data_IF_165421724452
#
_entry.id   IF_165421724452
#
_cell.length_a   1.000
_cell.length_b   1.000
_cell.length_c   1.000
_cell.angle_alpha   90.00
_cell.angle_beta   90.00
_cell.angle_gamma   90.00
#
_symmetry.space_group_name_H-M   'P 1'
#
loop_
_entity.id
_entity.type
_entity.pdbx_description
1 polymer ?
#
# COMPACT_ATOMS: atom_id res chain seq x y z
N UNK A 1 -1.02 5.70 19.55
CA UNK A 1 -0.03 4.78 19.37
C UNK A 1 -0.53 3.60 18.90
N UNK A 2 -1.92 3.10 19.45
CA UNK A 2 -2.85 2.18 19.59
C UNK A 2 -3.38 1.79 18.27
N UNK A 3 -3.74 2.84 16.70
CA UNK A 3 -3.91 2.69 15.49
C UNK A 3 -2.84 1.96 14.98
N UNK A 4 -1.70 2.30 14.77
CA UNK A 4 -0.03 1.52 14.21
C UNK A 4 -0.22 0.32 15.03
N UNK A 5 -0.41 -0.47 16.55
CA UNK A 5 -0.70 -1.34 16.42
C UNK A 5 -1.73 -2.14 15.88
N UNK A 6 -2.78 -2.09 15.66
CA UNK A 6 -4.01 -2.40 14.98
C UNK A 6 -3.49 -2.80 13.42
N UNK A 7 -3.39 -1.81 12.92
CA UNK A 7 -2.69 -1.75 11.25
C UNK A 7 -1.37 -2.95 11.07
N UNK A 8 -0.55 -3.00 11.99
CA UNK A 8 0.32 -4.16 12.05
C UNK A 8 0.15 -5.41 12.45
N UNK A 9 -0.93 -5.48 13.84
CA UNK A 9 -1.47 -6.72 13.58
C UNK A 9 -2.78 -6.90 12.36
N UNK A 10 -3.16 -6.25 11.73
CA UNK A 10 -4.27 -6.64 10.50
C UNK A 10 -3.67 -6.96 9.06
N UNK A 11 -2.59 -6.21 9.43
CA UNK A 11 -1.41 -6.78 8.12
C UNK A 11 -0.55 -8.19 8.45
N UNK A 12 -0.37 -8.77 9.37
CA UNK A 12 0.32 -9.88 10.00
C UNK A 12 -0.74 -10.83 9.72
N UNK A 13 -2.07 -10.89 10.17
CA UNK A 13 -3.12 -11.34 10.02
C UNK A 13 -3.08 -12.14 8.78
N UNK A 14 -3.54 -11.03 7.31
CA UNK A 14 -3.73 -11.21 6.28
C UNK A 14 -2.50 -11.65 5.84
N UNK A 15 -0.85 -11.53 6.43
CA UNK A 15 0.22 -12.45 5.26
C UNK A 15 0.26 -13.73 5.72
N UNK A 16 -0.29 -13.93 7.05
CA UNK A 16 -0.36 -15.53 7.83
C UNK A 16 -1.21 -16.60 6.44
N UNK A 17 -2.54 -15.68 6.51
CA UNK A 17 -3.51 -16.51 5.08
C UNK A 17 -3.13 -16.59 3.81
N UNK A 18 -2.33 -15.24 3.64
CA UNK A 18 -1.94 -14.62 1.76
C UNK A 18 -0.77 -16.07 1.58
N UNK A 19 0.02 -16.17 2.62
CA UNK A 19 1.14 -17.15 2.57
C UNK A 19 0.63 -18.47 2.70
N UNK A 20 0.10 -18.38 3.39
CA UNK A 20 -0.98 -20.50 3.70
C UNK A 20 -1.37 -20.61 2.14
N UNK A 21 -2.62 -19.96 1.73
CA UNK A 21 -2.45 -19.96 0.27
C UNK A 21 -1.81 -19.95 -0.90
N UNK A 22 -0.83 -18.88 -1.07
CA UNK A 22 -0.23 -18.58 -1.75
C UNK A 22 1.19 -20.37 -2.02
N UNK A 23 1.35 -20.37 -0.71
CA UNK A 23 2.29 -21.81 -0.84
C UNK A 23 1.22 -22.69 -1.75
N UNK A 24 0.38 -23.24 -0.52
CA UNK A 24 -0.90 -24.51 -1.43
C UNK A 24 -0.80 -24.04 -2.48
N UNK A 25 -1.06 -22.99 -3.45
CA UNK A 25 -1.72 -22.90 -4.88
C UNK A 25 -0.40 -22.87 -5.80
N UNK A 26 1.00 -22.32 -5.31
CA UNK A 26 2.23 -22.53 -6.18
C UNK A 26 3.23 -23.30 -5.16
N UNK A 27 3.40 -24.72 -5.51
CA UNK A 27 4.63 -25.22 -5.41
C UNK A 27 5.66 -25.04 -6.14
N UNK A 28 6.31 -24.12 -6.13
CA UNK A 28 7.43 -24.20 -7.41
C UNK A 28 8.81 -24.85 -7.15
N UNK A 29 9.23 -25.75 -7.65
CA UNK A 29 10.42 -26.48 -7.52
C UNK A 29 11.68 -25.38 -7.78
N UNK A 30 12.78 -25.78 -6.29
CA UNK A 30 13.42 -24.43 -6.10
C UNK A 30 14.63 -23.83 -6.78
N UNK A 31 14.81 -24.34 -7.60
CA UNK A 31 16.46 -24.38 -8.82
C UNK A 31 15.40 -23.28 -9.61
N UNK A 32 14.44 -22.67 -9.92
CA UNK A 32 13.92 -22.02 -11.02
C UNK A 32 13.25 -20.68 -10.19
N UNK A 33 12.75 -21.28 -9.33
CA UNK A 33 11.86 -20.31 -7.97
C UNK A 33 13.15 -19.20 -8.00
N UNK A 34 14.41 -19.42 -7.22
CA UNK A 34 15.16 -18.68 -6.91
C UNK A 34 15.72 -17.52 -8.03
N UNK A 35 15.92 -18.07 -9.14
CA UNK A 35 16.11 -17.22 -10.37
C UNK A 35 14.75 -16.10 -10.39
N UNK A 36 13.43 -16.67 -10.61
CA UNK A 36 12.19 -15.81 -10.77
C UNK A 36 11.23 -15.12 -9.62
N UNK A 37 12.03 -15.84 -8.43
CA UNK A 37 11.28 -14.80 -7.57
C UNK A 37 12.50 -13.70 -7.22
N UNK A 38 14.09 -13.73 -7.76
CA UNK A 38 14.89 -12.65 -7.12
C UNK A 38 14.32 -11.52 -8.67
N UNK A 39 14.10 -11.65 -9.55
CA UNK A 39 13.61 -10.91 -10.63
C UNK A 39 11.97 -10.22 -10.76
N UNK A 40 11.29 -11.19 -10.53
CA UNK A 40 9.92 -10.88 -10.03
C UNK A 40 9.46 -10.35 -8.61
N UNK A 41 10.08 -10.87 -7.73
CA UNK A 41 9.54 -9.96 -6.55
C UNK A 41 10.75 -8.17 -6.71
N UNK A 42 11.31 -8.12 -7.11
CA UNK A 42 12.02 -7.05 -7.59
C UNK A 42 11.16 -6.11 -8.59
N UNK A 43 10.46 -6.81 -9.32
CA UNK A 43 9.62 -6.17 -10.50
C UNK A 43 8.11 -5.66 -9.35
N UNK A 44 7.54 -6.73 -8.29
CA UNK A 44 6.65 -6.37 -7.60
C UNK A 44 7.21 -5.70 -7.13
N UNK A 45 7.79 -5.23 -6.47
CA UNK A 45 7.76 -4.30 -5.48
C UNK A 45 8.50 -2.96 -5.89
N UNK A 46 9.24 -3.28 -6.94
CA UNK A 46 9.32 -1.89 -7.79
C UNK A 46 7.49 -1.08 -8.65
N UNK A 47 6.87 -2.13 -8.85
CA UNK A 47 5.48 -1.87 -9.22
C UNK A 47 4.53 -1.46 -7.66
N UNK A 48 4.51 -2.16 -7.16
CA UNK A 48 3.83 -1.88 -5.82
C UNK A 48 4.06 -0.60 -5.24
N UNK A 49 5.61 -0.11 -5.41
CA UNK A 49 6.16 1.23 -4.67
C UNK A 49 5.78 2.04 -5.35
N UNK A 50 5.78 2.41 -6.87
CA UNK A 50 4.82 2.94 -8.18
C UNK A 50 3.52 3.81 -7.79
N UNK A 51 2.89 2.46 -7.50
CA UNK A 51 1.38 2.21 -7.25
C UNK A 51 1.02 3.09 -5.86
N UNK A 52 1.68 2.57 -4.91
CA UNK A 52 1.28 3.35 -3.64
C UNK A 52 1.65 4.64 -3.66
N UNK A 53 2.93 5.37 -4.34
CA UNK A 53 3.22 6.63 -4.33
C UNK A 53 2.26 7.37 -5.18
N UNK A 54 1.91 6.78 -6.37
CA UNK A 54 1.39 7.83 -7.10
C UNK A 54 -0.20 7.56 -6.35
N UNK A 55 -0.28 6.77 -5.86
CA UNK A 55 -2.24 6.44 -4.72
C UNK A 55 -1.88 8.11 -3.86
N UNK A 56 -0.79 7.86 -3.04
CA UNK A 56 -0.21 9.27 -2.05
C UNK A 56 -0.32 10.13 -2.74
N UNK A 57 0.06 10.36 -3.93
CA UNK A 57 0.15 11.58 -4.62
C UNK A 57 -1.13 12.30 -5.47
N UNK A 58 -1.86 11.14 -5.55
CA UNK A 58 -3.29 11.45 -6.01
C UNK A 58 -4.12 11.91 -4.69
N UNK A 59 -4.05 11.32 -3.31
CA UNK A 59 -4.26 11.73 -2.48
C UNK A 59 -4.04 12.99 -1.43
N UNK A 60 -2.97 12.92 -1.62
CA UNK A 60 -2.30 14.56 -1.24
C UNK A 60 -2.78 15.74 -2.40
N UNK A 61 -2.76 15.47 -3.62
CA UNK A 61 -3.44 16.36 -4.67
C UNK A 61 -5.18 16.37 -4.69
N UNK A 62 -5.79 15.80 -4.24
CA UNK A 62 -7.49 15.52 -3.71
C UNK A 62 -7.46 16.25 -2.69
N UNK A 63 -6.71 16.19 -1.59
CA UNK A 63 -6.67 17.05 -0.23
C UNK A 63 -6.00 18.21 -0.33
N UNK A 64 -5.34 18.88 -1.30
CA UNK A 64 -4.74 20.05 -1.14
C UNK A 64 -6.07 20.43 -1.72
N UNK A 65 -6.39 20.36 -2.70
CA UNK A 65 -7.52 20.94 -4.21
C UNK A 65 -8.76 20.90 -3.05
N UNK A 66 -9.15 20.26 -1.85
CA UNK A 66 -10.17 20.32 -0.95
C UNK A 66 -9.98 21.30 0.03
N UNK A 67 -8.67 21.48 0.56
CA UNK A 67 -8.36 22.13 1.67
C UNK A 67 -7.96 23.65 0.96
N UNK A 68 -7.71 24.17 0.15
CA UNK A 68 -7.58 25.42 -0.64
C UNK A 68 -8.87 25.81 -0.63
N UNK A 69 -10.09 25.00 -0.73
CA UNK A 69 -11.21 25.76 -0.86
C UNK A 69 -12.21 25.63 1.08
N UNK A 70 -10.86 26.08 1.63
CA UNK A 70 -11.86 26.25 2.99
C UNK A 70 -10.98 27.37 4.28
N UNK A 71 -10.19 28.10 3.30
CA UNK A 71 -9.37 29.57 3.75
C UNK A 71 -9.24 30.56 2.88
N UNK A 72 -10.19 31.35 2.71
CA UNK A 72 -10.54 32.40 3.08
C UNK A 72 -12.17 33.14 3.38
N UNK A 73 -12.20 33.89 4.13
CA UNK A 73 -12.84 34.42 5.24
C UNK A 73 -14.50 34.47 4.90
N UNK A 74 -15.62 33.66 5.67
CA UNK A 74 -17.01 34.17 5.11
C UNK A 74 -17.59 34.40 6.57
N UNK A 75 -16.87 35.37 7.50
CA UNK A 75 -17.34 36.12 8.97
C UNK A 75 -16.98 37.20 8.26
N UNK A 76 -17.30 37.72 7.35
CA UNK A 76 -18.54 39.19 7.34
C UNK A 76 -19.46 38.76 7.15
N UNK A 77 -20.48 40.05 7.33
CA UNK A 77 -21.88 40.00 7.37
C UNK A 77 -22.93 39.06 8.19
N UNK A 78 -22.59 39.43 9.51
CA UNK A 78 -23.96 39.71 9.88
C UNK A 78 -23.46 40.46 11.46
#
# INVERSE_FOLDING_TARGET
MENSGKIIGALLLGAVVGVSMGILFAPDKGSETRKKMFNGAKDLADNLKEKIREGAEKMKEHNENSMDHHNNPMTEKA
#
